data_IF_772009896982
#
_entry.id   IF_772009896982
#
_cell.length_a   1.000
_cell.length_b   1.000
_cell.length_c   1.000
_cell.angle_alpha   90.00
_cell.angle_beta   90.00
_cell.angle_gamma   90.00
#
_symmetry.space_group_name_H-M   'P 1'
#
loop_
_entity.id
_entity.type
_entity.pdbx_description
1 polymer ?
#
# COMPACT_ATOMS: atom_id res chain seq x y z
N UNK A 1 -14.70 -6.45 6.91
CA UNK A 1 -13.95 -5.49 7.42
C UNK A 1 -12.82 -5.92 8.32
N UNK A 2 -11.67 -5.22 7.45
CA UNK A 2 -10.40 -5.46 8.14
C UNK A 2 -9.50 -4.46 7.94
N UNK A 3 -8.82 -4.08 8.74
CA UNK A 3 -8.05 -4.73 9.56
C UNK A 3 -9.12 -4.89 11.15
N UNK A 4 -8.78 -5.73 11.78
CA UNK A 4 -9.48 -5.65 13.20
C UNK A 4 -8.19 -6.36 14.08
N UNK A 5 -8.09 -5.75 15.40
CA UNK A 5 -7.26 -6.02 16.79
C UNK A 5 -8.08 -5.82 17.79
N UNK A 6 -8.05 -7.62 18.59
CA UNK A 6 -8.08 -8.06 19.32
C UNK A 6 -6.93 -7.51 20.63
N UNK A 7 -7.76 -6.91 21.41
CA UNK A 7 -6.93 -6.25 22.60
C UNK A 7 -6.55 -7.33 23.93
N UNK A 8 -5.50 -6.97 24.65
CA UNK A 8 -5.51 -8.67 25.99
C UNK A 8 -6.39 -8.56 26.72
N UNK A 9 -7.70 -7.54 27.00
CA UNK A 9 -8.85 -7.44 27.74
C UNK A 9 -9.89 -8.20 27.06
N UNK A 10 -9.35 -8.84 25.36
CA UNK A 10 -10.45 -9.12 24.83
C UNK A 10 -11.78 -8.47 24.01
N UNK A 11 -11.29 -7.21 24.23
CA UNK A 11 -12.14 -5.75 23.27
C UNK A 11 -11.73 -6.05 21.76
N UNK A 12 -12.36 -5.26 20.84
CA UNK A 12 -12.43 -5.51 19.56
C UNK A 12 -12.10 -3.78 19.37
N UNK A 13 -11.49 -4.01 18.37
CA UNK A 13 -10.71 -2.29 17.86
C UNK A 13 -10.70 -2.33 16.05
N UNK A 14 -11.78 -1.80 15.10
CA UNK A 14 -11.47 -1.89 13.92
C UNK A 14 -10.91 -0.48 13.56
N UNK A 15 -10.66 -0.25 12.25
CA UNK A 15 -9.98 1.11 11.58
C UNK A 15 -8.73 0.80 11.65
N UNK A 16 -7.15 1.18 10.62
CA UNK A 16 -6.43 1.18 10.92
C UNK A 16 -5.61 2.19 11.76
N UNK A 17 -6.31 3.12 11.36
CA UNK A 17 -5.59 4.39 12.01
C UNK A 17 -6.46 4.97 13.94
N UNK A 18 -7.16 3.55 14.31
CA UNK A 18 -7.30 3.68 15.29
C UNK A 18 -6.59 2.78 16.15
N UNK A 19 -6.06 1.32 15.57
CA UNK A 19 -5.16 0.47 15.94
C UNK A 19 -4.27 1.29 15.76
N UNK A 20 -3.46 2.06 14.92
CA UNK A 20 -2.10 2.96 14.68
C UNK A 20 -2.05 4.04 16.15
N UNK A 21 -2.86 4.59 16.37
CA UNK A 21 -3.29 5.65 17.69
C UNK A 21 -2.79 4.86 18.75
N UNK A 22 -3.27 3.74 18.54
CA UNK A 22 -3.75 2.92 20.46
C UNK A 22 -2.47 2.45 20.90
N UNK A 23 -1.36 2.03 19.75
CA UNK A 23 -0.32 1.36 19.45
C UNK A 23 0.90 2.10 19.85
N UNK A 24 0.81 3.76 19.51
CA UNK A 24 1.47 4.97 19.67
C UNK A 24 1.36 5.40 21.11
N UNK A 25 -0.23 5.88 21.48
CA UNK A 25 -0.43 6.31 22.82
C UNK A 25 0.12 5.62 23.89
N UNK A 26 0.08 3.39 23.78
CA UNK A 26 0.75 2.76 24.59
C UNK A 26 2.19 2.90 24.96
N UNK A 27 3.14 3.45 23.58
CA UNK A 27 4.33 3.61 23.82
C UNK A 27 4.99 5.38 24.52
N UNK A 28 3.85 5.93 24.46
CA UNK A 28 3.69 7.56 25.02
C UNK A 28 5.28 8.22 24.24
N UNK A 29 4.67 7.89 22.87
CA UNK A 29 5.57 8.70 22.05
C UNK A 29 5.41 9.79 21.74
N UNK A 30 5.97 11.05 21.09
CA UNK A 30 5.83 12.13 20.97
C UNK A 30 5.98 12.20 19.37
N UNK A 31 4.63 11.66 18.68
CA UNK A 31 4.51 11.52 17.46
C UNK A 31 3.20 12.07 16.79
N UNK A 32 2.80 12.47 15.47
CA UNK A 32 1.71 13.48 15.14
C UNK A 32 0.59 11.57 15.09
N UNK A 33 -0.41 11.96 16.07
CA UNK A 33 -1.68 10.34 16.02
C UNK A 33 -3.01 11.30 14.68
N UNK A 34 -2.33 11.65 13.78
CA UNK A 34 -3.50 11.50 12.94
C UNK A 34 -2.10 11.77 11.04
N UNK A 35 -3.05 11.32 10.24
CA UNK A 35 -2.01 11.23 8.83
C UNK A 35 -1.86 12.82 8.36
N UNK A 36 -1.57 13.23 7.62
CA UNK A 36 -1.27 14.91 7.28
C UNK A 36 -2.00 14.78 6.49
N UNK A 37 -2.38 16.06 6.35
CA UNK A 37 -2.97 16.61 4.77
C UNK A 37 -2.54 16.01 3.78
N UNK A 38 -1.06 16.06 3.36
CA UNK A 38 -0.84 16.30 2.22
C UNK A 38 -0.65 14.65 2.06
N UNK A 39 0.07 13.80 2.74
CA UNK A 39 -0.43 11.91 2.72
C UNK A 39 -2.57 11.86 1.94
N UNK A 40 -3.30 12.02 2.97
CA UNK A 40 -4.33 12.23 2.34
C UNK A 40 -4.72 12.50 0.90
N UNK A 41 -3.69 13.71 0.70
CA UNK A 41 -4.32 13.79 -0.99
C UNK A 41 -3.06 13.53 -1.22
N UNK A 42 -2.32 12.86 -1.12
CA UNK A 42 -1.12 11.77 -2.16
C UNK A 42 -2.12 10.43 -1.81
N UNK A 43 -2.87 10.05 -1.38
CA UNK A 43 -3.26 8.41 -0.91
C UNK A 43 -4.58 8.28 -2.00
N UNK A 44 -5.16 9.22 -2.22
CA UNK A 44 -6.40 10.06 -3.63
C UNK A 44 -5.67 9.69 -4.55
N UNK A 45 -4.74 10.46 -4.90
CA UNK A 45 -4.24 10.20 -6.16
C UNK A 45 -3.57 8.70 -6.63
N UNK A 46 -2.92 8.16 -5.35
CA UNK A 46 -2.60 6.71 -5.20
C UNK A 46 -3.11 5.40 -5.71
N UNK A 47 -4.47 5.50 -5.45
CA UNK A 47 -5.18 4.23 -4.96
C UNK A 47 -5.66 4.12 -6.42
N UNK A 48 -5.82 5.24 -7.89
CA UNK A 48 -5.96 4.43 -8.85
C UNK A 48 -5.40 3.64 -9.65
N UNK A 49 -3.76 4.10 -9.73
CA UNK A 49 -2.52 2.79 -10.51
C UNK A 49 -2.06 1.84 -9.07
N UNK A 50 -3.05 2.15 -7.57
CA UNK A 50 -2.92 0.45 -6.89
C UNK A 50 -4.02 -0.38 -7.73
N UNK A 51 -5.13 0.07 -7.80
CA UNK A 51 -6.32 -0.56 -8.37
C UNK A 51 -5.71 -0.98 -9.93
N UNK A 52 -5.06 -0.25 -10.73
CA UNK A 52 -5.26 -0.69 -12.02
C UNK A 52 -3.55 -1.78 -12.08
N UNK A 53 -2.99 -1.43 -11.23
CA UNK A 53 -1.62 -2.55 -10.70
C UNK A 53 -1.66 -3.46 -9.69
N UNK A 54 -2.65 -3.58 -9.15
CA UNK A 54 -2.27 -4.42 -7.66
C UNK A 54 -3.69 -5.49 -8.01
N UNK A 55 -5.36 -5.07 -8.13
CA UNK A 55 -6.01 -5.42 -8.41
C UNK A 55 -6.16 -7.31 -9.10
N UNK A 56 -5.85 -7.04 -9.96
CA UNK A 56 -5.52 -7.88 -11.29
C UNK A 56 -5.16 -8.77 -11.21
N UNK A 57 -4.04 -8.43 -10.20
CA UNK A 57 -2.53 -8.90 -10.12
C UNK A 57 -2.15 -10.40 -8.64
N UNK A 58 -2.74 -9.56 -7.57
CA UNK A 58 -2.49 -9.87 -6.39
C UNK A 58 -3.97 -11.24 -5.68
N UNK A 59 -4.60 -11.53 -6.86
CA UNK A 59 -5.19 -13.03 -6.68
C UNK A 59 -4.12 -14.21 -7.40
N UNK A 60 -3.36 -13.44 -8.11
CA UNK A 60 -2.12 -14.21 -8.83
C UNK A 60 -1.06 -15.00 -7.59
N UNK A 61 -0.43 -13.94 -7.24
CA UNK A 61 0.21 -14.25 -6.21
C UNK A 61 0.04 -15.08 -4.99
N UNK A 62 0.61 -15.61 -4.21
CA UNK A 62 1.06 -16.82 -3.01
C UNK A 62 0.04 -16.19 -1.71
N UNK A 63 -0.49 -15.18 -2.31
CA UNK A 63 -1.24 -14.43 -0.52
C UNK A 63 -2.62 -15.64 -0.08
N UNK A 64 -2.68 -15.51 1.73
CA UNK A 64 -3.65 -16.67 2.11
C UNK A 64 -4.75 -16.30 2.01
N UNK A 65 -5.13 -15.04 1.95
CA UNK A 65 -6.27 -14.83 1.50
C UNK A 65 -7.31 -15.11 0.01
N UNK A 66 -6.30 -15.45 -0.47
CA UNK A 66 -6.17 -15.78 -2.09
C UNK A 66 -6.42 -17.23 -2.69
N UNK A 67 -6.07 -18.06 -1.73
CA UNK A 67 -5.63 -20.32 -1.26
C UNK A 67 -6.72 -19.86 -2.25
N UNK A 68 -8.12 -20.12 -2.11
CA UNK A 68 -9.24 -20.83 -2.57
C UNK A 68 -9.47 -20.48 -3.55
N UNK A 69 -10.15 -20.99 -4.45
CA UNK A 69 -10.86 -20.05 -5.92
C UNK A 69 -11.87 -19.67 -5.65
N UNK A 70 -12.62 -19.60 -5.27
CA UNK A 70 -13.99 -19.27 -4.36
C UNK A 70 -13.40 -18.15 -3.63
N UNK A 71 -12.42 -17.72 -3.32
CA UNK A 71 -11.77 -16.50 -3.02
C UNK A 71 -11.35 -15.46 -3.89
N UNK A 72 -10.65 -16.03 -4.66
CA UNK A 72 -10.51 -15.46 -6.05
C UNK A 72 -11.58 -14.72 -6.89
N UNK A 73 -12.47 -15.41 -7.24
CA UNK A 73 -13.60 -15.50 -7.80
C UNK A 73 -14.40 -14.33 -7.26
N UNK A 74 -14.44 -13.89 -5.51
CA UNK A 74 -14.96 -13.29 -4.88
C UNK A 74 -14.82 -12.32 -4.82
N UNK A 75 -13.27 -11.76 -5.34
CA UNK A 75 -12.25 -10.91 -5.26
C UNK A 75 -12.88 -10.33 -6.81
N UNK A 76 -12.61 -11.16 -7.85
CA UNK A 76 -12.76 -10.08 -8.81
C UNK A 76 -14.37 -9.68 -9.17
N UNK A 77 -15.49 -10.89 -8.45
CA UNK A 77 -16.67 -10.26 -9.07
C UNK A 77 -16.73 -8.81 -8.42
N UNK A 78 -16.39 -8.81 -6.94
CA UNK A 78 -16.03 -7.76 -5.97
C UNK A 78 -15.47 -6.53 -6.69
N UNK A 79 -14.65 -6.52 -7.49
CA UNK A 79 -13.51 -5.48 -8.05
C UNK A 79 -14.13 -5.13 -9.20
N UNK A 80 -14.10 -6.01 -10.02
CA UNK A 80 -13.99 -5.71 -11.26
C UNK A 80 -15.17 -4.69 -11.74
N UNK A 81 -15.31 -3.60 -12.49
CA UNK A 81 -16.09 -3.14 -13.11
C UNK A 81 -15.67 -2.76 -14.34
N UNK A 82 -16.82 -2.14 -15.17
CA UNK A 82 -16.16 -1.48 -16.27
C UNK A 82 -15.41 -0.93 -16.40
N UNK A 83 -14.56 0.24 -15.61
CA UNK A 83 -13.47 0.84 -15.80
C UNK A 83 -12.50 0.42 -15.30
N UNK A 84 -12.58 -0.88 -14.62
CA UNK A 84 -11.47 -1.80 -13.63
C UNK A 84 -11.48 -3.22 -14.37
N UNK A 85 -11.43 -2.90 -15.76
CA UNK A 85 -11.82 -4.48 -15.98
C UNK A 85 -10.82 -4.90 -15.93
N UNK A 86 -10.14 -6.07 -15.38
CA UNK A 86 -9.02 -6.99 -15.33
C UNK A 86 -8.10 -7.17 -16.34
N UNK A 87 -9.17 -7.82 -17.39
CA UNK A 87 -8.65 -8.44 -19.10
C UNK A 87 -7.77 -7.62 -19.04
N UNK A 88 -8.55 -6.14 -19.79
CA UNK A 88 -8.01 -5.19 -20.06
C UNK A 88 -6.95 -4.61 -19.31
N UNK A 89 -7.05 -3.90 -18.22
CA UNK A 89 -5.76 -3.61 -17.58
C UNK A 89 -4.73 -4.53 -17.24
N UNK A 90 -4.66 -5.70 -17.50
CA UNK A 90 -3.71 -6.65 -17.83
C UNK A 90 -3.33 -6.30 -19.49
N UNK A 91 -3.93 -6.71 -20.36
CA UNK A 91 -3.63 -5.91 -21.88
C UNK A 91 -3.00 -5.16 -22.04
N UNK A 92 -3.05 -3.91 -21.12
CA UNK A 92 -2.85 -2.60 -21.01
C UNK A 92 -0.97 -2.12 -20.28
N UNK A 93 -0.89 -3.16 -19.33
CA UNK A 93 -0.09 -3.14 -18.89
C UNK A 93 1.68 -2.17 -18.83
N UNK A 94 2.10 -2.24 -20.12
CA UNK A 94 3.05 -1.23 -20.76
C UNK A 94 2.27 -0.02 -20.55
N UNK A 95 1.34 0.35 -20.80
CA UNK A 95 0.63 2.13 -20.67
C UNK A 95 0.37 2.34 -19.07
N UNK A 96 0.07 1.60 -18.68
CA UNK A 96 -0.23 1.94 -17.30
C UNK A 96 0.90 2.43 -16.47
N UNK A 97 2.24 0.97 -16.69
CA UNK A 97 3.26 1.17 -15.94
C UNK A 97 4.31 2.26 -16.51
N UNK A 98 3.56 2.82 -17.42
CA UNK A 98 4.79 4.03 -17.48
C UNK A 98 3.91 5.01 -16.87
N UNK A 99 2.79 5.37 -17.10
CA UNK A 99 2.35 6.33 -16.41
C UNK A 99 2.57 6.17 -14.73
N UNK A 100 2.67 4.79 -14.14
CA UNK A 100 3.27 4.36 -12.94
C UNK A 100 4.36 5.12 -12.44
N UNK A 101 5.03 4.84 -13.47
CA UNK A 101 6.35 5.05 -13.37
C UNK A 101 6.83 7.13 -13.36
N UNK A 102 6.05 7.47 -14.43
CA UNK A 102 6.07 9.19 -13.90
C UNK A 102 5.25 9.37 -12.72
N UNK A 103 4.42 9.26 -12.13
CA UNK A 103 3.61 8.64 -10.58
C UNK A 103 4.99 8.47 -9.63
N UNK A 104 5.77 7.58 -9.66
CA UNK A 104 6.83 7.20 -8.43
C UNK A 104 7.63 8.45 -8.70
N UNK A 105 8.36 8.85 -9.97
CA UNK A 105 9.42 9.89 -9.29
C UNK A 105 8.00 11.10 -8.15
N UNK A 106 7.28 11.46 -8.54
CA UNK A 106 6.31 12.73 -7.63
C UNK A 106 6.19 11.83 -6.34
N UNK A 107 6.12 10.93 -5.59
CA UNK A 107 5.70 10.27 -4.81
C UNK A 107 7.53 9.95 -3.80
N UNK A 108 8.62 10.02 -4.37
CA UNK A 108 10.12 10.17 -4.26
C UNK A 108 10.14 11.35 -3.70
N UNK A 109 9.91 12.13 -4.30
CA UNK A 109 9.92 13.69 -4.20
C UNK A 109 9.26 14.37 -3.07
N UNK A 110 8.12 13.98 -3.11
CA UNK A 110 7.31 14.15 -1.80
C UNK A 110 7.53 13.47 -0.25
N UNK A 111 7.91 12.15 -0.67
CA UNK A 111 8.96 11.70 0.91
C UNK A 111 9.96 12.70 1.38
N UNK A 112 10.52 13.35 0.60
CA UNK A 112 11.79 13.99 0.39
C UNK A 112 13.03 12.94 1.28
N UNK A 113 13.24 11.61 -0.01
CA UNK A 113 13.91 10.65 0.31
C UNK A 113 15.44 11.12 0.69
N UNK A 114 16.28 11.23 2.03
CA UNK A 114 17.39 11.10 2.15
C UNK A 114 18.37 9.95 2.49
N UNK A 115 19.30 9.33 1.71
CA UNK A 115 20.30 8.09 2.51
C UNK A 115 18.94 7.09 2.46
N UNK A 116 18.10 7.09 1.54
CA UNK A 116 16.73 5.92 1.92
C UNK A 116 15.69 6.07 3.37
N UNK A 117 15.93 7.10 3.62
CA UNK A 117 14.69 7.51 5.31
C UNK A 117 13.96 8.65 4.88
N UNK A 118 13.13 8.80 5.24
CA UNK A 118 12.25 10.11 4.95
C UNK A 118 11.75 10.63 6.35
N UNK A 119 11.56 11.30 7.02
CA UNK A 119 11.06 12.26 8.06
C UNK A 119 9.75 12.39 8.24
N UNK A 120 9.07 11.75 7.73
CA UNK A 120 7.55 11.71 7.94
C UNK A 120 6.85 11.04 8.92
N UNK A 121 5.85 11.19 9.62
CA UNK A 121 5.18 10.35 10.71
C UNK A 121 4.82 8.84 10.17
N UNK A 122 4.66 8.25 11.14
CA UNK A 122 4.46 6.67 11.09
C UNK A 122 3.07 6.67 10.81
N UNK A 123 2.24 7.58 10.53
CA UNK A 123 0.81 7.09 9.92
C UNK A 123 1.35 7.45 8.78
N UNK A 124 1.94 8.25 8.44
CA UNK A 124 2.35 9.30 7.03
C UNK A 124 3.08 7.86 6.04
N UNK A 125 3.96 7.27 7.01
CA UNK A 125 4.62 6.23 6.39
C UNK A 125 3.81 4.98 5.90
N UNK A 126 2.79 4.45 7.02
CA UNK A 126 2.18 3.61 6.98
C UNK A 126 0.95 4.07 5.72
N UNK A 127 0.40 4.84 5.31
CA UNK A 127 -0.01 5.11 4.12
C UNK A 127 0.32 4.90 2.94
N UNK A 128 1.87 5.55 2.64
CA UNK A 128 2.92 5.75 1.80
C UNK A 128 3.14 4.29 1.34
N UNK A 129 3.67 3.27 2.72
CA UNK A 129 4.04 2.33 2.43
C UNK A 129 3.04 0.99 1.98
N UNK A 130 1.85 0.97 2.59
CA UNK A 130 0.98 -0.03 2.69
C UNK A 130 0.90 0.24 0.85
N UNK A 131 0.33 1.52 0.19
CA UNK A 131 -0.40 1.59 -0.65
C UNK A 131 0.92 1.06 -2.00
N UNK A 132 2.31 1.91 -1.80
CA UNK A 132 3.46 1.59 -2.85
C UNK A 132 3.70 -0.15 -2.25
N UNK A 133 3.89 -0.44 -1.78
CA UNK A 133 3.96 -2.30 -1.44
C UNK A 133 2.97 -3.40 -2.40
N UNK A 134 1.84 -2.52 -2.73
CA UNK A 134 0.72 -3.28 -3.84
C UNK A 134 1.19 -2.89 -5.05
N UNK A 135 2.39 -2.05 -5.33
CA UNK A 135 2.66 -2.39 -6.80
C UNK A 135 3.95 -3.14 -6.86
N UNK A 136 4.74 -3.26 -6.10
CA UNK A 136 5.88 -4.40 -6.41
C UNK A 136 5.24 -6.01 -7.28
N UNK A 137 3.88 -5.69 -6.92
CA UNK A 137 3.62 -7.27 -8.04
C UNK A 137 3.90 -6.83 -9.69
N UNK A 138 3.92 -5.94 -10.18
CA UNK A 138 4.20 -5.87 -11.45
C UNK A 138 5.89 -5.53 -10.95
N UNK A 139 6.76 -6.42 -12.15
CA UNK A 139 8.14 -6.39 -11.91
C UNK A 139 8.95 -5.32 -13.28
N UNK A 140 7.80 -5.06 -13.63
CA UNK A 140 8.07 -4.18 -14.74
C UNK A 140 8.25 -2.71 -14.86
N UNK A 141 7.69 -2.14 -13.06
CA UNK A 141 8.18 -0.67 -12.97
C UNK A 141 9.06 -0.63 -12.37
N UNK A 142 9.93 0.38 -12.87
CA UNK A 142 11.00 1.22 -12.76
C UNK A 142 10.73 2.26 -11.55
N UNK A 143 11.31 1.64 -10.45
CA UNK A 143 10.88 2.31 -9.07
C UNK A 143 12.12 3.24 -9.22
N UNK A 144 11.94 4.37 -8.97
CA UNK A 144 12.79 5.67 -8.41
C UNK A 144 13.92 5.17 -7.08
N UNK A 145 15.42 5.14 -7.26
CA UNK A 145 16.54 4.36 -6.46
C UNK A 145 15.97 5.14 -4.92
N UNK A 146 15.83 6.04 -4.71
CA UNK A 146 15.72 6.21 -3.14
C UNK A 146 14.61 5.85 -2.35
N UNK A 147 13.38 5.83 -3.46
CA UNK A 147 12.39 5.25 -3.40
C UNK A 147 12.32 3.74 -3.12
N UNK A 148 12.85 3.07 -3.98
CA UNK A 148 13.11 1.58 -3.92
C UNK A 148 13.80 1.39 -2.35
N UNK A 149 14.97 1.75 -2.12
CA UNK A 149 15.91 1.89 -1.06
C UNK A 149 14.75 2.08 0.03
N UNK A 150 14.43 3.19 0.05
CA UNK A 150 13.15 3.15 1.61
C UNK A 150 12.05 2.28 1.55
N UNK A 151 11.52 1.70 0.39
CA UNK A 151 9.91 0.52 0.37
C UNK A 151 10.57 -0.43 1.10
N UNK A 152 12.38 -0.93 0.51
CA UNK A 152 12.76 -2.19 1.62
C UNK A 152 13.35 -1.82 2.78
N UNK A 153 13.65 -0.47 2.91
CA UNK A 153 13.61 -0.03 5.08
C UNK A 153 12.63 -0.48 5.67
N UNK A 154 11.78 0.15 5.08
CA UNK A 154 9.98 -0.05 5.56
C UNK A 154 9.65 -1.42 6.24
N UNK A 155 9.73 -2.53 4.94
CA UNK A 155 9.59 -3.67 4.53
C UNK A 155 10.62 -4.35 5.83
N UNK A 156 11.69 -3.95 5.84
CA UNK A 156 12.90 -4.77 6.86
C UNK A 156 12.27 -4.62 8.44
N UNK A 157 12.23 -3.09 8.72
CA UNK A 157 12.02 -2.45 9.74
C UNK A 157 10.53 -3.05 10.37
N UNK A 158 9.59 -2.85 9.83
CA UNK A 158 7.90 -3.59 9.57
C UNK A 158 8.05 -5.13 10.13
N UNK A 159 8.63 -5.74 9.18
CA UNK A 159 8.90 -7.56 9.27
C UNK A 159 7.81 -7.58 7.95
N UNK A 160 7.07 -6.44 7.02
CA UNK A 160 6.04 -6.55 6.22
C UNK A 160 6.84 -6.73 4.87
N UNK A 161 6.62 -8.00 4.04
CA UNK A 161 7.14 -7.92 3.12
C UNK A 161 6.56 -7.52 1.78
N UNK A 162 7.50 -7.28 1.00
CA UNK A 162 7.08 -6.32 -0.40
C UNK A 162 5.71 -7.61 -0.93
N UNK A 163 5.20 -7.15 -1.92
CA UNK A 163 4.06 -7.94 -2.71
C UNK A 163 5.18 -8.28 -3.98
N UNK A 164 5.99 -9.35 -3.89
CA UNK A 164 6.61 -9.79 -5.66
C UNK A 164 5.92 -11.41 -5.68
#
# INVERSE_FOLDING_TARGET
>A
MVPILEKDDGSIMAESNDIIRYFLQQKNVDEPMEPSKNSLQWQSSAFLPLQQIGYPRWPLLSLSEFKTESSRVAWEDKKQTIDLNFVQLLASTSDIVSQVNAFLIGSEKLLNIEDGKSNISLFDSAIYFSILRGLYCEPTIAWPQQLDVWMNNESLDSGVPLLK
#
